data_IF_509132882588
#
_entry.id   IF_509132882588
#
_cell.length_a   1.000
_cell.length_b   1.000
_cell.length_c   1.000
_cell.angle_alpha   90.00
_cell.angle_beta   90.00
_cell.angle_gamma   90.00
#
_symmetry.space_group_name_H-M   'P 1'
#
loop_
_entity.id
_entity.type
_entity.pdbx_description
1 polymer ?
#
# COMPACT_ATOMS: atom_id res chain seq x y z
N UNK A 1 13.04 -14.13 -14.58
CA UNK A 1 11.92 -14.23 -14.01
C UNK A 1 11.97 -15.48 -13.18
N UNK A 2 12.95 -15.05 -12.00
CA UNK A 2 12.77 -15.69 -10.87
C UNK A 2 11.75 -15.43 -9.81
N UNK A 3 10.51 -16.60 -9.24
CA UNK A 3 9.97 -16.34 -8.50
C UNK A 3 8.84 -15.28 -7.91
N UNK A 4 7.99 -14.76 -8.94
CA UNK A 4 6.95 -14.35 -8.07
C UNK A 4 5.62 -15.54 -8.13
N UNK A 5 5.44 -15.34 -6.59
CA UNK A 5 4.63 -16.34 -5.90
C UNK A 5 3.48 -16.89 -6.28
N UNK A 6 2.62 -15.77 -7.72
CA UNK A 6 1.15 -15.95 -8.33
C UNK A 6 1.18 -17.01 -9.49
N UNK A 7 2.72 -17.54 -9.50
CA UNK A 7 2.72 -18.45 -10.92
C UNK A 7 2.07 -19.64 -11.06
N UNK A 8 2.02 -20.55 -9.57
CA UNK A 8 1.52 -21.64 -10.38
C UNK A 8 0.24 -21.99 -9.27
N UNK A 9 -0.77 -20.49 -9.40
CA UNK A 9 -1.84 -20.41 -9.30
C UNK A 9 -2.81 -21.75 -9.81
N UNK A 10 -3.28 -22.34 -9.37
CA UNK A 10 -4.82 -23.81 -10.07
C UNK A 10 -5.43 -22.60 -10.56
N UNK A 11 -6.45 -23.16 -12.08
CA UNK A 11 -7.50 -22.49 -12.18
C UNK A 11 -8.58 -22.21 -11.30
N UNK A 12 -9.01 -22.55 -10.24
CA UNK A 12 -9.40 -22.36 -8.96
C UNK A 12 -8.92 -20.97 -8.67
N UNK A 13 -8.09 -20.51 -8.59
CA UNK A 13 -8.02 -19.13 -8.23
C UNK A 13 -8.72 -18.10 -8.75
N UNK A 14 -9.06 -18.21 -9.94
CA UNK A 14 -9.22 -17.16 -11.06
C UNK A 14 -11.03 -16.17 -10.07
N UNK A 15 -11.90 -17.77 -10.07
CA UNK A 15 -13.27 -17.43 -9.29
C UNK A 15 -12.92 -17.08 -8.02
N UNK A 16 -12.09 -17.35 -6.85
CA UNK A 16 -11.84 -16.85 -5.61
C UNK A 16 -11.65 -14.96 -5.77
N UNK A 17 -10.26 -14.96 -6.90
CA UNK A 17 -9.77 -13.78 -6.62
C UNK A 17 -11.10 -12.68 -7.29
N UNK A 18 -11.88 -13.10 -7.74
CA UNK A 18 -13.21 -11.91 -8.81
C UNK A 18 -13.74 -11.86 -7.19
N UNK A 19 -14.31 -12.98 -6.71
CA UNK A 19 -15.32 -13.00 -5.61
C UNK A 19 -14.53 -11.79 -4.36
N UNK A 20 -13.38 -12.15 -3.98
CA UNK A 20 -12.90 -11.33 -3.38
C UNK A 20 -12.54 -9.63 -3.59
N UNK A 21 -12.63 -9.54 -5.00
CA UNK A 21 -12.40 -8.34 -5.62
C UNK A 21 -13.70 -7.69 -5.57
N UNK A 22 -14.97 -8.10 -5.64
CA UNK A 22 -16.10 -7.71 -6.06
C UNK A 22 -16.84 -7.95 -4.54
N UNK A 23 -16.25 -8.54 -3.75
CA UNK A 23 -16.81 -8.16 -1.93
C UNK A 23 -16.01 -6.72 -1.82
N UNK A 24 -14.32 -6.61 -2.04
CA UNK A 24 -13.70 -6.04 -1.42
C UNK A 24 -14.04 -4.16 -2.15
N UNK A 25 -14.88 -4.45 -3.50
CA UNK A 25 -15.37 -3.25 -4.18
C UNK A 25 -16.83 -2.83 -3.38
N UNK A 26 -17.48 -4.16 -3.44
CA UNK A 26 -19.03 -3.75 -2.71
C UNK A 26 -18.77 -3.05 -1.10
N UNK A 27 -17.56 -3.69 -0.50
CA UNK A 27 -17.56 -2.82 0.80
C UNK A 27 -17.28 -1.28 0.98
N UNK A 28 -16.29 -1.09 -0.03
CA UNK A 28 -15.55 0.32 -0.30
C UNK A 28 -16.46 1.20 -0.98
N UNK A 29 -17.44 0.57 -1.97
CA UNK A 29 -18.58 1.28 -2.68
C UNK A 29 -19.04 2.62 -1.89
N UNK A 30 -19.65 2.30 -0.60
CA UNK A 30 -20.78 3.35 -0.33
C UNK A 30 -20.00 4.54 0.56
N UNK A 31 -18.95 4.75 1.19
CA UNK A 31 -18.50 5.86 1.69
C UNK A 31 -16.66 6.42 0.72
N UNK A 32 -15.70 4.95 0.15
CA UNK A 32 -14.59 5.63 -0.58
C UNK A 32 -14.29 5.23 -1.95
N UNK A 33 -15.26 6.08 -2.70
CA UNK A 33 -15.54 6.19 -4.54
C UNK A 33 -14.46 6.52 -5.20
N UNK A 34 -13.54 7.23 -4.32
CA UNK A 34 -12.35 7.97 -4.72
C UNK A 34 -11.17 7.21 -4.93
N UNK A 35 -10.96 6.48 -3.64
CA UNK A 35 -10.01 5.21 -2.92
C UNK A 35 -10.34 4.01 -4.22
N UNK A 36 -11.36 3.49 -4.72
CA UNK A 36 -11.62 2.94 -5.73
C UNK A 36 -11.56 3.25 -7.23
N UNK A 37 -11.63 4.64 -7.29
CA UNK A 37 -11.09 5.52 -8.81
C UNK A 37 -9.68 5.05 -9.00
N UNK A 38 -8.76 5.38 -8.11
CA UNK A 38 -6.83 5.51 -7.60
C UNK A 38 -6.69 4.01 -8.05
N UNK A 39 -7.29 3.14 -7.58
CA UNK A 39 -6.83 1.64 -7.44
C UNK A 39 -7.11 1.71 -9.19
N UNK A 40 -8.30 2.09 -9.49
CA UNK A 40 -8.62 1.42 -11.25
C UNK A 40 -7.81 2.03 -11.83
N UNK A 41 -7.65 3.47 -12.04
CA UNK A 41 -6.51 4.37 -12.57
C UNK A 41 -5.68 4.02 -12.70
N UNK A 42 -4.51 3.20 -11.55
CA UNK A 42 -3.33 2.80 -11.45
C UNK A 42 -3.10 1.57 -12.18
N UNK A 43 -4.03 0.88 -12.05
CA UNK A 43 -4.21 -0.36 -12.71
C UNK A 43 -4.05 -0.09 -14.01
N UNK A 44 -5.37 0.51 -14.78
CA UNK A 44 -5.51 0.74 -15.91
C UNK A 44 -4.58 1.52 -16.81
N UNK A 45 -3.97 2.13 -16.56
CA UNK A 45 -2.75 2.79 -16.84
C UNK A 45 -1.26 1.77 -16.75
N UNK A 46 -1.13 0.92 -16.09
CA UNK A 46 -0.32 0.34 -16.28
C UNK A 46 -0.66 -1.19 -17.17
N UNK A 47 -1.80 -1.44 -16.85
CA UNK A 47 -2.40 -2.50 -18.31
C UNK A 47 -2.40 -2.11 -19.73
N UNK A 48 -2.54 -0.83 -19.87
CA UNK A 48 -2.86 -0.46 -21.40
C UNK A 48 -1.03 0.25 -21.49
N UNK A 49 -0.61 0.37 -20.95
CA UNK A 49 0.94 0.71 -20.85
C UNK A 49 1.78 -1.13 -21.60
N UNK A 50 1.58 -1.96 -20.46
CA UNK A 50 2.12 -3.22 -21.14
C UNK A 50 1.31 -3.87 -21.86
N UNK A 51 -0.32 -3.80 -22.46
CA UNK A 51 -0.92 -4.01 -23.09
C UNK A 51 -0.36 -3.28 -24.67
N UNK A 52 -0.10 -2.43 -24.62
CA UNK A 52 0.35 -1.38 -25.58
C UNK A 52 2.18 -2.08 -26.80
N UNK A 53 2.62 -2.39 -25.56
CA UNK A 53 3.88 -2.37 -25.83
C UNK A 53 4.33 -4.00 -25.66
N UNK A 54 3.42 -5.08 -25.23
CA UNK A 54 3.24 -6.55 -25.70
C UNK A 54 2.53 -6.40 -27.23
N UNK A 55 1.63 -5.78 -27.52
CA UNK A 55 0.89 -5.87 -28.85
C UNK A 55 1.95 -5.27 -29.83
N UNK A 56 2.84 -4.34 -29.76
CA UNK A 56 3.93 -3.80 -30.61
C UNK A 56 4.50 -4.75 -30.75
N UNK A 57 5.21 -5.45 -29.81
CA UNK A 57 6.58 -6.15 -29.77
C UNK A 57 6.50 -7.04 -30.58
N UNK A 58 5.09 -8.18 -31.14
CA UNK A 58 4.56 -9.12 -32.26
C UNK A 58 5.34 -10.10 -31.59
N UNK A 59 5.51 -10.30 -30.20
CA UNK A 59 6.45 -11.63 -29.74
C UNK A 59 5.46 -12.44 -28.62
N UNK A 60 5.84 -14.04 -29.14
CA UNK A 60 5.04 -14.90 -28.51
C UNK A 60 5.08 -15.08 -26.91
N UNK A 61 6.57 -14.87 -26.41
CA UNK A 61 7.23 -15.56 -25.21
C UNK A 61 7.44 -13.96 -24.73
N UNK A 62 7.43 -14.31 -22.87
CA UNK A 62 6.54 -13.12 -21.76
C UNK A 62 8.28 -12.65 -22.08
N UNK A 63 9.75 -13.75 -22.04
CA UNK A 63 10.87 -13.33 -21.72
C UNK A 63 11.21 -12.73 -22.97
N UNK A 64 10.96 -12.95 -23.85
CA UNK A 64 11.57 -12.36 -25.02
C UNK A 64 10.55 -10.93 -25.21
N UNK A 65 9.44 -10.29 -24.78
CA UNK A 65 9.90 -9.42 -24.29
C UNK A 65 9.89 -8.15 -23.61
N UNK A 66 10.89 -8.10 -22.97
CA UNK A 66 11.68 -7.38 -21.98
C UNK A 66 12.88 -7.58 -23.60
N UNK A 67 13.25 -8.74 -24.60
CA UNK A 67 14.16 -8.59 -25.02
C UNK A 67 13.60 -7.64 -26.47
N UNK A 68 12.12 -8.15 -27.07
CA UNK A 68 12.12 -7.59 -28.26
C UNK A 68 11.44 -6.04 -28.15
N UNK A 69 10.83 -5.98 -26.80
CA UNK A 69 10.67 -4.15 -26.64
C UNK A 69 11.83 -3.70 -26.41
N UNK A 70 12.96 -4.48 -26.02
CA UNK A 70 14.62 -3.79 -25.94
C UNK A 70 15.37 -3.53 -27.65
N UNK A 71 14.35 -4.31 -28.92
CA UNK A 71 14.80 -4.43 -30.24
C UNK A 71 13.55 -3.10 -30.60
N UNK A 72 12.66 -2.86 -30.22
CA UNK A 72 11.63 -1.93 -31.10
C UNK A 72 12.22 -0.80 -30.42
N UNK A 73 12.91 -0.36 -29.17
CA UNK A 73 12.78 0.58 -28.38
C UNK A 73 14.25 1.31 -29.49
N UNK A 74 14.71 1.10 -30.25
CA UNK A 74 16.72 1.00 -30.39
C UNK A 74 16.83 1.93 -29.32
N UNK A 75 17.59 3.18 -29.52
CA UNK A 75 18.08 3.97 -28.22
C UNK A 75 17.52 4.04 -26.94
N UNK A 76 16.22 4.08 -27.12
CA UNK A 76 15.41 3.65 -25.35
C UNK A 76 15.63 3.16 -24.77
N UNK A 77 16.07 1.70 -25.56
CA UNK A 77 16.83 0.00 -24.23
C UNK A 77 17.33 0.88 -23.00
N UNK A 78 17.97 1.49 -22.79
CA UNK A 78 18.48 1.92 -21.13
C UNK A 78 17.26 2.41 -20.13
N UNK A 79 16.06 2.47 -20.49
CA UNK A 79 15.39 3.58 -19.61
C UNK A 79 13.68 2.01 -19.46
N UNK A 80 14.19 1.32 -20.74
CA UNK A 80 12.82 1.01 -20.25
C UNK A 80 13.04 -0.86 -19.13
N UNK A 81 13.94 -1.52 -19.46
CA UNK A 81 14.71 -2.10 -18.57
C UNK A 81 14.22 -2.03 -17.03
N UNK A 82 15.04 -0.85 -16.75
CA UNK A 82 15.12 -0.85 -15.39
C UNK A 82 13.94 -0.24 -14.58
N UNK A 83 12.99 0.56 -15.52
CA UNK A 83 11.56 0.86 -14.54
C UNK A 83 10.67 -0.72 -14.99
N UNK A 84 10.61 -1.62 -15.94
CA UNK A 84 9.92 -2.94 -15.80
C UNK A 84 10.59 -3.56 -14.83
N UNK A 85 12.09 -3.45 -14.15
CA UNK A 85 12.45 -4.26 -13.10
C UNK A 85 12.49 -3.74 -11.81
N UNK A 86 12.07 -2.56 -11.70
CA UNK A 86 11.97 -1.52 -10.84
C UNK A 86 10.12 -1.98 -10.85
N UNK A 87 9.27 -1.84 -11.61
CA UNK A 87 8.08 -2.31 -11.19
C UNK A 87 7.65 -3.52 -10.92
N UNK A 88 8.26 -4.70 -10.90
CA UNK A 88 7.75 -6.26 -11.09
C UNK A 88 8.83 -6.43 -9.74
N UNK A 89 9.67 -5.58 -8.89
CA UNK A 89 10.55 -6.49 -8.12
C UNK A 89 10.11 -5.99 -7.07
N UNK A 90 8.94 -6.94 -6.43
CA UNK A 90 8.27 -7.63 -5.61
C UNK A 90 9.03 -7.03 -4.22
N UNK A 91 10.22 -7.97 -4.25
CA UNK A 91 10.94 -8.17 -2.89
C UNK A 91 11.63 -6.67 -2.71
N UNK A 92 12.02 -5.46 -3.88
CA UNK A 92 12.72 -4.60 -4.04
C UNK A 92 11.99 -3.72 -3.24
N UNK A 93 10.18 -3.78 -3.61
CA UNK A 93 9.37 -2.67 -3.18
C UNK A 93 9.19 -3.45 -1.75
N UNK A 94 9.10 -4.50 -1.17
CA UNK A 94 8.58 -4.93 0.03
C UNK A 94 9.95 -4.95 1.13
N UNK A 95 11.24 -4.57 0.58
CA UNK A 95 12.40 -4.10 1.30
C UNK A 95 12.35 -2.80 1.57
N UNK A 96 11.87 -2.23 0.69
CA UNK A 96 11.94 -0.40 0.81
C UNK A 96 10.75 0.21 1.71
N UNK A 97 9.52 -0.58 1.76
CA UNK A 97 8.25 -0.27 2.28
C UNK A 97 8.29 -0.70 4.17
N UNK A 98 9.71 -1.68 4.14
CA UNK A 98 9.78 -2.17 5.28
C UNK A 98 10.71 -1.61 6.10
N UNK A 99 11.78 -0.63 5.13
CA UNK A 99 13.46 0.14 5.49
C UNK A 99 12.52 1.14 5.98
N UNK A 100 11.36 2.07 5.36
CA UNK A 100 11.04 3.26 5.31
C UNK A 100 9.55 3.00 6.71
N UNK A 101 9.67 2.04 6.60
CA UNK A 101 8.69 1.98 8.16
C UNK A 101 9.83 1.63 9.42
N UNK A 102 10.74 1.10 9.27
CA UNK A 102 11.75 0.22 10.40
C UNK A 102 12.32 2.00 10.86
N UNK A 103 13.18 2.53 9.44
CA UNK A 103 13.59 4.00 10.04
C UNK A 103 13.06 4.88 10.12
N UNK A 104 11.91 4.85 10.40
CA UNK A 104 10.60 5.90 10.61
C UNK A 104 10.11 6.06 12.02
N UNK A 105 9.37 4.58 11.94
CA UNK A 105 8.46 4.34 13.20
C UNK A 105 9.24 3.48 14.36
N UNK A 106 9.73 3.07 13.84
CA UNK A 106 10.86 2.41 14.78
C UNK A 106 11.67 3.26 15.94
N UNK A 107 12.20 4.33 15.80
CA UNK A 107 12.80 5.54 16.44
C UNK A 107 11.99 5.90 17.32
N UNK A 108 10.25 6.04 17.15
CA UNK A 108 9.38 7.06 17.49
C UNK A 108 8.65 6.02 18.88
N UNK A 109 8.29 4.59 18.49
CA UNK A 109 8.50 3.73 19.30
C UNK A 109 9.24 3.72 20.58
N UNK A 110 10.73 3.30 19.85
CA UNK A 110 11.57 3.61 21.19
C UNK A 110 11.23 4.47 22.06
N UNK A 111 11.65 5.89 21.32
CA UNK A 111 11.47 7.00 22.17
C UNK A 111 10.47 7.03 23.16
N UNK A 112 9.05 6.61 22.36
CA UNK A 112 7.83 6.64 23.49
C UNK A 112 7.45 5.66 24.23
N UNK A 113 8.63 4.33 24.29
CA UNK A 113 8.66 3.60 25.40
C UNK A 113 9.28 3.98 26.39
N UNK A 114 11.11 4.42 26.02
CA UNK A 114 12.10 4.78 27.05
C UNK A 114 11.03 6.23 27.63
N UNK A 115 10.65 6.80 27.15
CA UNK A 115 10.22 8.07 27.98
C UNK A 115 8.50 7.40 28.67
N UNK A 116 8.01 6.79 28.34
CA UNK A 116 6.88 6.04 28.84
C UNK A 116 7.51 5.37 30.27
N UNK A 117 8.47 4.79 30.33
CA UNK A 117 8.92 4.41 31.63
C UNK A 117 9.17 5.63 32.48
N UNK A 118 9.53 6.73 32.10
CA UNK A 118 9.63 8.09 33.04
C UNK A 118 8.32 8.74 33.76
N UNK A 119 7.44 8.34 33.01
CA UNK A 119 6.16 8.56 33.24
C UNK A 119 6.24 10.10 32.37
N UNK A 120 7.08 10.48 31.23
CA UNK A 120 7.02 11.92 29.95
C UNK A 120 6.79 11.41 28.92
N UNK A 121 6.40 10.50 28.29
CA UNK A 121 5.77 10.06 26.50
C UNK A 121 5.31 10.91 26.73
N UNK A 122 5.30 11.52 25.27
CA UNK A 122 4.58 12.27 24.27
C UNK A 122 3.49 11.42 23.33
N UNK A 123 2.62 11.58 22.64
CA UNK A 123 2.21 10.26 21.80
C UNK A 123 2.44 10.41 20.74
N UNK A 124 2.98 9.40 19.50
CA UNK A 124 3.60 9.31 18.26
C UNK A 124 3.14 10.25 17.09
N UNK A 125 3.10 11.88 16.67
CA UNK A 125 2.47 12.45 15.99
C UNK A 125 2.83 11.87 14.35
N UNK A 126 3.79 10.85 14.08
CA UNK A 126 4.12 10.75 12.71
C UNK A 126 4.18 9.39 12.08
N UNK A 127 3.77 8.65 13.77
CA UNK A 127 3.36 7.20 12.65
C UNK A 127 1.64 7.06 12.23
N UNK A 128 0.90 7.61 12.55
CA UNK A 128 -0.03 7.28 11.71
C UNK A 128 0.18 8.24 10.11
N UNK A 129 0.85 9.10 9.74
CA UNK A 129 0.87 9.56 8.36
C UNK A 129 2.36 8.67 7.56
N UNK A 130 3.01 8.27 8.51
CA UNK A 130 4.12 7.04 7.62
C UNK A 130 3.49 5.64 7.29
N UNK A 131 2.89 5.16 8.43
CA UNK A 131 2.10 3.86 8.13
C UNK A 131 0.44 4.50 6.72
N UNK A 132 0.26 5.44 6.73
CA UNK A 132 -0.38 5.66 5.42
C UNK A 132 -0.23 5.30 4.90
N UNK A 133 1.17 6.15 4.72
CA UNK A 133 2.28 6.23 3.38
C UNK A 133 2.49 4.89 2.94
N UNK A 134 2.90 4.37 3.61
CA UNK A 134 3.69 2.58 3.58
C UNK A 134 2.01 1.88 3.38
N UNK A 135 0.96 2.04 3.36
CA UNK A 135 -0.10 1.27 3.35
C UNK A 135 -0.73 1.76 1.96
N UNK A 136 -0.67 3.29 1.69
CA UNK A 136 -0.89 3.23 0.23
C UNK A 136 -0.25 2.74 -0.65
N UNK A 137 1.37 2.83 -0.68
CA UNK A 137 2.12 2.91 -1.56
C UNK A 137 2.08 1.08 -1.56
N UNK A 138 1.83 -0.02 -1.61
CA UNK A 138 1.99 -1.23 -1.39
C UNK A 138 0.53 -0.97 -2.23
N UNK A 139 -0.76 -0.62 -1.73
CA UNK A 139 -1.55 -0.98 -2.47
C UNK A 139 -1.78 -0.54 -4.14
N UNK A 140 -0.69 0.62 -4.07
CA UNK A 140 -0.97 1.03 -5.34
C UNK A 140 0.38 0.37 -5.93
N UNK A 141 1.31 -0.16 -5.44
CA UNK A 141 2.35 -1.13 -6.26
C UNK A 141 1.33 -2.57 -6.37
N UNK A 142 0.48 -2.80 -5.82
CA UNK A 142 0.09 -4.49 -5.75
C UNK A 142 -1.16 -4.20 -7.46
N UNK A 143 -1.61 -2.49 -7.12
CA UNK A 143 -2.71 -2.29 -8.47
C UNK A 143 -1.62 -2.38 -9.68
N UNK A 144 -0.60 -1.55 -9.69
CA UNK A 144 0.36 -1.92 -10.52
C UNK A 144 0.63 -2.88 -11.48
N UNK A 145 1.48 -3.74 -10.25
CA UNK A 145 1.81 -5.12 -10.42
C UNK A 145 0.61 -5.98 -11.26
N UNK A 146 -0.22 -5.69 -10.90
CA UNK A 146 -1.34 -6.83 -11.68
C UNK A 146 -1.96 -6.02 -13.38
N UNK A 147 -1.85 -4.54 -12.83
CA UNK A 147 -1.94 -3.78 -14.63
C UNK A 147 -0.98 -4.48 -15.31
N UNK A 148 0.85 -4.36 -14.99
CA UNK A 148 1.62 -5.22 -15.64
C UNK A 148 1.76 -6.49 -16.20
N UNK A 149 1.27 -7.61 -15.24
CA UNK A 149 0.87 -9.13 -15.56
C UNK A 149 -0.13 -8.99 -16.44
N UNK A 150 -1.51 -8.66 -16.39
CA UNK A 150 -2.40 -9.02 -16.87
C UNK A 150 -2.55 -8.08 -18.45
N UNK A 151 -1.88 -6.93 -18.43
CA UNK A 151 -1.27 -6.11 -19.73
C UNK A 151 -0.84 -7.39 -20.51
N UNK A 152 0.61 -7.83 -19.78
CA UNK A 152 1.24 -8.35 -20.58
C UNK A 152 0.64 -9.79 -21.05
N UNK A 153 -0.19 -9.92 -20.25
CA UNK A 153 -0.96 -11.64 -20.53
C UNK A 153 -2.36 -11.22 -22.06
N UNK A 154 -2.83 -10.40 -21.95
CA UNK A 154 -3.78 -9.81 -22.69
C UNK A 154 -3.10 -9.10 -24.25
N UNK A 155 -2.04 -8.92 -24.18
CA UNK A 155 -1.27 -9.00 -25.51
C UNK A 155 -0.68 -10.40 -26.02
N UNK A 156 -0.47 -11.45 -25.46
CA UNK A 156 0.14 -12.86 -25.34
C UNK A 156 -1.16 -13.12 -25.94
N UNK A 157 -2.56 -13.21 -25.69
CA UNK A 157 -3.29 -13.58 -26.21
C UNK A 157 -3.78 -13.18 -27.78
N UNK A 158 -3.57 -11.34 -27.48
CA UNK A 158 -3.78 -10.77 -28.96
C UNK A 158 -3.09 -11.30 -29.98
N UNK A 159 -1.87 -11.66 -29.75
CA UNK A 159 -0.85 -11.61 -30.61
C UNK A 159 -0.85 -13.78 -31.35
N UNK A 160 -0.68 -14.15 -30.27
CA UNK A 160 -0.23 -15.03 -30.03
C UNK A 160 -1.73 -16.65 -30.40
N UNK A 161 -2.89 -16.11 -29.61
CA UNK A 161 -4.42 -17.00 -29.72
C UNK A 161 -4.34 -18.09 -28.49
N UNK A 162 -2.96 -17.58 -27.72
CA UNK A 162 -2.64 -19.05 -26.91
C UNK A 162 -3.37 -17.99 -25.42
N UNK A 163 -4.34 -18.79 -25.06
CA UNK A 163 -5.23 -18.30 -23.92
C UNK A 163 -4.81 -19.39 -22.45
N UNK A 164 -4.16 -18.99 -21.55
CA UNK A 164 -3.79 -19.35 -20.35
C UNK A 164 -4.51 -18.89 -19.31
N UNK A 165 -5.40 -19.62 -18.83
CA UNK A 165 -5.47 -18.89 -17.09
C UNK A 165 -5.17 -18.93 -16.22
N UNK A 166 -3.73 -19.42 -16.34
CA UNK A 166 -2.79 -18.93 -15.05
C UNK A 166 -1.99 -18.03 -15.49
N UNK A 167 -2.38 -17.49 -16.11
CA UNK A 167 -1.69 -15.80 -16.57
C UNK A 167 -2.40 -14.94 -16.41
N UNK A 168 -4.06 -15.30 -15.77
CA UNK A 168 -5.13 -14.50 -15.89
C UNK A 168 -4.93 -14.27 -14.52
N UNK A 169 -5.30 -15.47 -13.65
CA UNK A 169 -5.14 -15.56 -12.59
C UNK A 169 -4.13 -15.06 -11.65
N UNK A 170 -2.67 -14.73 -11.95
CA UNK A 170 -1.92 -14.54 -11.76
C UNK A 170 -1.43 -12.62 -11.67
N UNK A 171 -2.31 -12.70 -12.80
CA UNK A 171 -2.66 -10.67 -12.68
C UNK A 171 -3.70 -10.33 -12.14
N UNK A 172 -4.70 -10.97 -11.77
CA UNK A 172 -6.05 -10.96 -10.95
C UNK A 172 -5.80 -10.81 -9.31
N UNK A 173 -5.27 -11.81 -8.80
CA UNK A 173 -4.57 -11.87 -7.38
C UNK A 173 -3.94 -10.38 -6.93
N UNK A 174 -2.70 -10.02 -7.72
CA UNK A 174 -2.00 -8.76 -7.21
C UNK A 174 -3.09 -7.03 -7.22
N UNK A 175 -4.15 -7.59 -7.84
CA UNK A 175 -5.49 -6.18 -8.13
C UNK A 175 -6.53 -6.51 -6.75
N UNK A 176 -6.67 -8.17 -7.00
CA UNK A 176 -7.46 -8.17 -5.80
C UNK A 176 -7.18 -7.90 -4.64
N UNK A 177 -5.86 -8.43 -4.01
CA UNK A 177 -5.27 -8.25 -3.16
C UNK A 177 -5.15 -6.53 -2.59
N UNK A 178 -4.96 -5.75 -3.70
CA UNK A 178 -4.59 -4.15 -3.44
C UNK A 178 -6.40 -3.52 -3.09
N UNK A 179 -7.21 -4.67 -3.78
CA UNK A 179 -8.54 -3.77 -3.45
C UNK A 179 -9.13 -4.55 -1.90
N UNK A 180 -8.39 -5.43 -1.57
CA UNK A 180 -8.57 -6.47 -0.24
C UNK A 180 -8.05 -5.12 0.97
N UNK A 181 -6.74 -5.33 0.65
CA UNK A 181 -5.95 -4.25 1.32
C UNK A 181 -6.56 -2.95 1.70
N UNK A 182 -6.88 -2.24 1.08
CA UNK A 182 -7.85 -1.21 0.62
C UNK A 182 -8.94 -0.86 1.55
N UNK A 183 -9.74 -2.22 1.52
CA UNK A 183 -11.26 -2.21 1.74
C UNK A 183 -10.75 -2.38 3.41
N UNK A 184 -9.69 -3.20 3.82
CA UNK A 184 -9.40 -3.25 4.98
C UNK A 184 -9.52 -2.44 5.81
N UNK A 185 -8.21 -1.49 5.41
CA UNK A 185 -7.54 -0.05 6.17
C UNK A 185 -8.96 0.82 6.13
N UNK A 186 -9.85 1.14 4.86
CA UNK A 186 -11.19 1.80 5.10
C UNK A 186 -11.83 1.39 6.53
N UNK A 187 -12.25 0.13 6.49
CA UNK A 187 -13.33 -0.65 7.59
C UNK A 187 -12.47 -0.24 8.92
N UNK A 188 -10.96 -0.60 9.12
CA UNK A 188 -10.37 0.00 9.91
C UNK A 188 -10.27 1.68 10.33
N UNK A 189 -10.21 2.38 9.68
CA UNK A 189 -10.28 4.16 9.87
C UNK A 189 -11.79 4.22 10.53
N UNK A 190 -12.95 3.81 10.30
CA UNK A 190 -13.80 3.81 11.13
C UNK A 190 -13.90 3.31 12.40
N UNK A 191 -13.25 1.76 12.77
CA UNK A 191 -12.86 0.70 13.91
C UNK A 191 -11.88 1.75 14.61
N UNK A 192 -11.12 2.42 14.01
CA UNK A 192 -9.97 3.19 14.79
C UNK A 192 -10.04 4.07 16.43
N UNK A 193 -11.64 4.03 16.09
CA UNK A 193 -11.96 4.76 17.92
C UNK A 193 -12.41 3.99 18.76
N UNK A 194 -12.15 2.60 18.96
CA UNK A 194 -12.11 1.59 19.60
C UNK A 194 -10.34 1.16 19.74
N UNK A 195 -10.31 0.78 19.31
CA UNK A 195 -8.12 0.91 19.18
C UNK A 195 -7.38 2.31 19.86
N UNK A 196 -8.25 2.58 19.62
CA UNK A 196 -7.66 4.50 20.22
C UNK A 196 -8.06 4.47 21.78
N UNK A 197 -9.10 3.54 22.15
CA UNK A 197 -9.44 3.71 23.74
C UNK A 197 -8.34 2.51 24.57
N UNK A 198 -8.10 1.46 23.83
CA UNK A 198 -6.60 0.81 25.00
C UNK A 198 -5.42 1.42 25.12
N UNK A 199 -5.12 2.14 23.37
CA UNK A 199 -3.79 3.03 24.15
C UNK A 199 -4.32 4.24 24.34
N UNK A 200 -5.48 5.14 24.53
CA UNK A 200 -5.65 6.09 25.55
C UNK A 200 -5.39 5.94 27.12
N UNK A 201 -5.89 4.16 27.53
CA UNK A 201 -5.71 4.12 28.87
C UNK A 201 -4.29 4.03 29.04
N UNK A 202 -3.46 3.31 28.37
CA UNK A 202 -1.75 3.11 27.81
C UNK A 202 -1.31 4.56 28.35
N UNK A 203 -1.68 5.03 27.55
CA UNK A 203 -0.93 6.48 27.11
C UNK A 203 -1.68 7.19 28.24
N UNK A 204 -2.64 7.39 29.42
CA UNK A 204 -2.71 7.69 30.44
C UNK A 204 -2.41 7.83 31.31
N UNK A 205 -1.97 6.60 31.37
CA UNK A 205 -0.97 6.13 32.40
C UNK A 205 0.30 6.47 32.30
N UNK A 206 1.12 6.73 31.11
CA UNK A 206 2.11 7.33 30.60
C UNK A 206 2.29 8.68 30.81
N UNK A 207 1.23 9.28 30.70
CA UNK A 207 0.88 10.68 30.84
C UNK A 207 0.58 11.47 31.94
N UNK A 208 0.19 10.47 33.07
CA UNK A 208 -0.02 10.75 34.43
C UNK A 208 0.36 11.75 35.08
N UNK A 209 1.75 11.86 34.78
CA UNK A 209 2.45 12.95 35.56
C UNK A 209 2.61 14.45 34.77
N UNK A 210 2.64 14.93 33.55
CA UNK A 210 2.69 15.92 32.67
C UNK A 210 1.15 16.38 32.74
N UNK A 211 -0.16 15.65 32.96
CA UNK A 211 -1.15 16.14 33.29
C UNK A 211 -1.59 16.40 34.50
N UNK A 212 -0.89 15.83 35.83
CA UNK A 212 -1.24 16.61 37.42
C UNK A 212 -0.35 17.95 37.43
N UNK A 213 0.76 17.92 36.34
CA UNK A 213 1.63 19.56 36.53
C UNK A 213 0.91 20.73 35.62
N UNK A 214 0.02 19.99 34.45
CA UNK A 214 -0.11 21.24 33.89
C UNK A 214 -1.56 21.78 34.76
N UNK A 215 -2.36 20.60 35.41
CA UNK A 215 -3.76 21.20 36.58
C UNK A 215 -3.38 21.74 37.28
N UNK A 216 -1.76 21.81 37.88
CA UNK A 216 -1.41 22.64 39.18
C UNK A 216 -1.26 24.02 38.35
N UNK A 217 -0.47 24.39 36.93
CA UNK A 217 -0.36 25.44 36.31
C UNK A 217 -1.76 26.08 36.12
N UNK A 218 -2.63 25.24 35.88
CA UNK A 218 -3.67 26.24 35.55
C UNK A 218 -4.60 26.52 36.32
N UNK A 219 -4.35 25.60 37.57
CA UNK A 219 -4.77 26.17 39.26
C UNK A 219 -4.26 27.94 39.51
N UNK A 220 -2.96 27.77 39.24
CA UNK A 220 -2.11 28.83 39.55
C UNK A 220 -2.27 29.94 39.21
N UNK A 221 -2.64 29.77 37.53
CA UNK A 221 -2.91 31.00 36.73
C UNK A 221 -4.47 31.68 36.93
N UNK A 222 -5.35 30.43 37.51
CA UNK A 222 -6.46 31.27 37.67
C UNK A 222 -6.42 32.05 38.72
N UNK A 223 -5.84 31.56 40.08
CA UNK A 223 -5.70 32.74 41.36
C UNK A 223 -5.42 33.31 41.18
N UNK A 224 -4.31 33.75 39.95
CA UNK A 224 -3.53 35.07 39.95
C UNK A 224 -4.51 36.39 38.91
N UNK A 225 -5.53 35.33 38.37
CA UNK A 225 -6.43 36.24 37.33
C UNK A 225 -7.45 37.51 38.55
N UNK A 226 -7.81 36.35 39.34
CA UNK A 226 -8.37 36.81 40.59
C UNK A 226 -7.93 38.23 41.21
N UNK A 227 -6.83 37.60 41.50
CA UNK A 227 -6.12 38.67 42.13
C UNK A 227 -5.96 40.94 41.63
N UNK A 228 -6.26 40.56 39.96
CA UNK A 228 -6.61 41.77 39.42
C UNK A 228 -5.25 42.57 40.00
N UNK A 229 -4.85 43.46 39.25
CA UNK A 229 -3.73 44.50 38.85
C UNK A 229 -4.00 45.50 40.36
N UNK A 230 -2.97 45.44 41.26
CA UNK A 230 -2.65 46.07 42.65
C UNK A 230 -2.17 47.46 42.14
#
# INVERSE_FOLDING_TARGET
MENYPFRDLPFIGVPIFLAMLYYAIFEMRKQHGREIYLIWYIFSFCFLIFLALGYGSGTQERHMLAENVEQMLGSSRSIFRPVYHALTDFDGEMKLLATLFGIVVGPQIMAYLLSGISGSASPPVFISQVTNVVEWSYIKFMAGLGGVILGSSSAAIITSMKFDWGDIGSGLAPIAMSFTYASVKCSTADRETEFLRIFRKVHRYCTRHAQVERARISSQNDNDRDRGPT
#
